data_IF_056300277209
#
_entry.id   IF_056300277209
#
_cell.length_a   1.000
_cell.length_b   1.000
_cell.length_c   1.000
_cell.angle_alpha   90.00
_cell.angle_beta   90.00
_cell.angle_gamma   90.00
#
_symmetry.space_group_name_H-M   'P 1'
#
loop_
_entity.id
_entity.type
_entity.pdbx_description
1 polymer ?
#
# COMPACT_ATOMS: atom_id res chain seq x y z
N UNK A 1 27.01 8.22 20.80
CA UNK A 1 26.32 9.51 19.11
C UNK A 1 24.73 9.03 19.40
N UNK A 2 23.88 10.16 19.31
CA UNK A 2 22.90 9.96 19.18
C UNK A 2 22.28 9.64 17.68
N UNK A 3 22.02 8.43 17.50
CA UNK A 3 21.81 8.13 16.09
C UNK A 3 20.38 9.04 15.72
N UNK A 4 20.57 9.46 14.33
CA UNK A 4 18.97 10.14 13.77
C UNK A 4 18.08 9.63 13.53
N UNK A 5 17.00 9.83 13.67
CA UNK A 5 15.71 9.05 13.71
C UNK A 5 15.15 9.42 12.46
N UNK A 6 14.78 9.03 11.08
CA UNK A 6 13.45 9.33 10.37
C UNK A 6 12.65 8.04 10.50
N UNK A 7 11.48 8.59 11.02
CA UNK A 7 10.40 8.57 11.30
C UNK A 7 8.91 7.90 10.12
N UNK A 8 9.34 6.59 9.61
CA UNK A 8 8.41 5.96 8.98
C UNK A 8 7.43 5.44 9.27
N UNK A 9 5.91 6.21 8.55
CA UNK A 9 4.62 5.76 9.00
C UNK A 9 4.05 4.87 7.56
N UNK A 10 3.10 3.93 7.88
CA UNK A 10 2.61 3.40 7.27
C UNK A 10 1.17 2.55 7.78
N UNK A 11 0.30 1.93 7.07
CA UNK A 11 -0.11 0.88 7.58
C UNK A 11 0.00 -0.59 7.69
N UNK A 12 -0.37 -1.42 8.45
CA UNK A 12 0.08 -2.67 8.54
C UNK A 12 0.09 -3.28 6.77
N UNK A 13 -0.97 -3.42 6.01
CA UNK A 13 -0.94 -4.18 4.93
C UNK A 13 0.13 -3.21 3.61
N UNK A 14 0.33 -2.38 4.45
CA UNK A 14 1.90 -1.34 3.62
C UNK A 14 3.22 -1.67 4.13
N UNK A 15 2.81 -3.05 4.86
CA UNK A 15 4.32 -3.16 5.58
C UNK A 15 5.77 -3.23 4.66
N UNK A 16 5.36 -4.11 3.67
CA UNK A 16 6.14 -4.57 2.52
C UNK A 16 6.85 -3.20 1.90
N UNK A 17 6.62 -1.82 1.39
CA UNK A 17 6.38 -0.84 0.82
C UNK A 17 7.44 -0.53 2.23
N UNK A 18 7.20 -0.22 3.70
CA UNK A 18 7.62 0.14 4.46
C UNK A 18 9.38 -0.53 4.70
N UNK A 19 9.14 -1.74 4.81
CA UNK A 19 10.46 -2.50 4.31
C UNK A 19 11.86 -2.24 3.49
N UNK A 20 10.68 -1.71 1.92
CA UNK A 20 11.63 -1.73 0.92
C UNK A 20 12.25 0.23 0.82
N UNK A 21 11.47 1.10 1.50
CA UNK A 21 12.22 2.13 1.37
C UNK A 21 13.07 2.14 2.60
N UNK A 22 12.72 1.70 4.20
CA UNK A 22 13.66 1.49 5.06
C UNK A 22 15.18 1.63 4.69
N UNK A 23 15.14 0.16 4.12
CA UNK A 23 16.03 -0.03 3.47
C UNK A 23 17.23 0.43 2.41
N UNK A 24 15.99 1.11 1.46
CA UNK A 24 17.12 2.23 0.79
C UNK A 24 17.38 3.30 1.81
N UNK A 25 16.84 3.62 2.73
CA UNK A 25 17.34 4.76 3.31
C UNK A 25 18.80 4.65 4.54
N UNK A 26 18.55 3.47 4.77
CA UNK A 26 19.32 2.90 6.04
C UNK A 26 20.81 2.89 4.93
N UNK A 27 20.55 2.31 3.78
CA UNK A 27 21.96 1.93 2.98
C UNK A 27 22.28 3.54 2.04
N UNK A 28 21.37 4.33 1.80
CA UNK A 28 21.80 5.77 1.66
C UNK A 28 22.49 6.66 2.63
N UNK A 29 22.10 6.42 3.83
CA UNK A 29 22.86 6.76 5.08
C UNK A 29 24.06 6.12 5.94
N UNK A 30 24.05 4.76 5.40
CA UNK A 30 25.52 4.40 6.02
C UNK A 30 25.61 4.22 7.37
N UNK A 31 24.15 3.59 8.08
CA UNK A 31 23.76 3.59 9.40
C UNK A 31 24.09 4.80 9.91
N UNK A 32 24.61 6.15 9.49
CA UNK A 32 23.99 7.17 10.32
C UNK A 32 22.59 7.71 11.02
N UNK A 33 21.72 7.08 10.24
CA UNK A 33 20.18 7.35 10.60
C UNK A 33 19.77 6.30 10.79
N UNK A 34 19.19 5.92 11.70
CA UNK A 34 18.36 5.08 12.01
C UNK A 34 16.85 5.21 11.63
N UNK A 35 16.31 4.37 10.88
CA UNK A 35 14.70 4.28 10.31
C UNK A 35 13.69 3.41 11.21
N UNK A 36 13.28 4.23 11.88
CA UNK A 36 12.05 3.69 12.95
C UNK A 36 10.75 3.54 12.17
N UNK A 37 10.59 2.39 11.83
CA UNK A 37 9.48 1.90 11.50
C UNK A 37 8.15 0.85 12.35
N UNK A 38 7.23 0.99 13.16
CA UNK A 38 6.65 0.42 13.97
C UNK A 38 6.34 -0.88 13.87
N UNK A 39 6.17 -1.50 12.92
CA UNK A 39 5.92 -2.96 12.05
C UNK A 39 6.97 -3.70 11.42
N UNK A 40 8.37 -3.06 12.27
CA UNK A 40 9.54 -3.93 11.51
C UNK A 40 9.87 -4.71 12.11
N UNK A 41 9.53 -5.03 13.59
CA UNK A 41 9.70 -6.53 14.75
C UNK A 41 10.58 -5.80 15.42
N UNK A 42 11.89 -5.02 15.09
CA UNK A 42 13.25 -4.64 15.59
C UNK A 42 13.31 -3.48 16.20
N UNK A 43 12.50 -2.31 15.79
CA UNK A 43 12.38 -1.15 16.42
C UNK A 43 11.56 -0.98 17.49
N UNK A 44 10.67 -2.03 17.89
CA UNK A 44 9.87 -1.76 19.39
C UNK A 44 9.97 -3.41 19.52
N UNK A 45 10.57 -3.18 20.71
CA UNK A 45 11.70 -5.08 21.49
C UNK A 45 10.37 -5.30 22.16
N UNK A 46 10.00 -6.89 21.96
CA UNK A 46 9.20 -7.78 22.95
C UNK A 46 9.07 -7.12 24.72
N UNK A 47 7.70 -7.13 25.03
CA UNK A 47 7.37 -6.41 26.34
C UNK A 47 7.55 -4.83 26.42
N UNK A 48 8.30 -3.93 25.21
CA UNK A 48 8.14 -2.73 25.38
C UNK A 48 6.91 -2.11 25.28
N UNK A 49 6.50 -1.13 25.79
CA UNK A 49 4.77 -0.30 25.94
C UNK A 49 5.28 0.01 24.14
N UNK A 50 4.14 -0.40 23.69
CA UNK A 50 3.95 -0.23 21.90
C UNK A 50 4.06 1.76 21.51
N UNK A 51 3.44 2.08 22.37
CA UNK A 51 2.72 3.37 22.16
C UNK A 51 3.76 4.22 22.65
N UNK A 52 4.28 4.34 23.47
CA UNK A 52 5.23 4.84 24.30
C UNK A 52 6.56 5.23 22.95
N UNK A 53 6.72 3.85 22.43
CA UNK A 53 7.73 3.72 21.60
C UNK A 53 7.63 4.27 20.24
N UNK A 54 6.14 4.22 19.58
CA UNK A 54 6.06 5.70 18.28
C UNK A 54 5.92 7.04 19.21
N UNK A 55 5.65 7.23 20.22
CA UNK A 55 5.54 8.70 20.81
C UNK A 55 7.59 8.94 20.98
N UNK A 56 8.41 7.98 21.32
CA UNK A 56 9.55 8.48 21.32
C UNK A 56 10.15 8.69 20.20
N UNK A 57 9.66 7.85 19.16
CA UNK A 57 10.01 7.73 17.68
C UNK A 57 9.32 9.73 17.25
N UNK A 58 8.38 9.85 17.42
CA UNK A 58 7.85 11.09 16.77
C UNK A 58 8.37 12.50 17.12
N UNK A 59 9.05 12.32 18.97
CA UNK A 59 9.44 13.00 19.45
C UNK A 59 11.09 13.07 18.62
N UNK A 60 11.98 12.17 19.07
CA UNK A 60 13.08 12.31 18.48
C UNK A 60 14.09 12.40 17.18
N UNK A 61 12.63 12.50 16.50
CA UNK A 61 12.93 12.04 14.59
C UNK A 61 13.05 13.61 14.43
N UNK A 62 14.08 13.25 13.22
CA UNK A 62 14.85 14.35 12.42
C UNK A 62 13.74 15.01 10.98
N UNK A 63 13.32 13.72 11.03
CA UNK A 63 12.34 13.89 9.62
C UNK A 63 11.39 13.14 9.66
N UNK A 64 10.51 12.70 8.84
CA UNK A 64 9.37 11.64 8.66
C UNK A 64 8.73 11.42 7.30
N UNK A 65 8.62 10.68 6.85
CA UNK A 65 8.20 10.12 5.89
C UNK A 65 6.53 9.40 6.21
N UNK A 66 5.59 9.49 5.55
CA UNK A 66 4.42 8.91 5.66
C UNK A 66 3.89 8.18 4.33
N UNK A 67 3.63 6.36 4.16
CA UNK A 67 3.45 6.14 3.03
C UNK A 67 1.75 6.32 3.06
N UNK A 68 1.37 6.99 1.71
CA UNK A 68 0.00 7.26 1.83
C UNK A 68 -0.57 6.20 0.60
N UNK A 69 -1.41 5.86 0.71
CA UNK A 69 -2.83 5.26 -0.14
C UNK A 69 -4.46 5.90 -0.03
N UNK A 70 -4.83 5.25 -0.83
CA UNK A 70 -6.34 5.70 -0.52
C UNK A 70 -7.09 4.86 0.79
N UNK A 71 -6.42 3.90 1.02
CA UNK A 71 -6.39 2.96 2.32
C UNK A 71 -6.01 3.67 3.61
N UNK A 72 -4.69 3.85 3.49
CA UNK A 72 -4.13 4.36 4.70
C UNK A 72 -4.52 5.99 5.18
N UNK A 73 -4.92 6.75 3.94
CA UNK A 73 -5.09 8.37 4.24
C UNK A 73 -6.50 8.31 5.01
N UNK A 74 -7.25 7.38 5.45
CA UNK A 74 -8.33 7.23 5.98
C UNK A 74 -8.13 6.83 7.44
N UNK A 75 -7.09 6.55 8.06
CA UNK A 75 -6.66 5.73 9.20
C UNK A 75 -6.24 6.73 10.17
N UNK A 76 -7.26 7.33 11.07
CA UNK A 76 -6.62 7.90 12.06
C UNK A 76 -5.60 8.58 12.66
N UNK A 77 -4.67 7.16 13.08
CA UNK A 77 -3.03 7.19 13.27
C UNK A 77 -2.25 7.97 12.60
N UNK A 78 -2.51 7.70 11.17
CA UNK A 78 -1.18 8.23 9.96
C UNK A 78 -1.80 10.08 10.18
N UNK A 79 -2.65 10.39 10.13
CA UNK A 79 -3.16 11.77 10.63
C UNK A 79 -2.44 12.48 11.65
N UNK A 80 -3.17 11.67 12.48
CA UNK A 80 -2.23 12.19 13.97
C UNK A 80 -0.83 12.44 14.00
N UNK A 81 -0.17 11.10 13.74
CA UNK A 81 1.78 11.43 14.42
C UNK A 81 2.41 11.98 12.93
N UNK A 82 1.25 12.87 11.62
CA UNK A 82 1.85 13.48 10.18
C UNK A 82 2.04 15.32 11.26
N UNK A 83 0.53 15.68 11.99
CA UNK A 83 0.00 16.27 12.61
C UNK A 83 1.06 16.46 13.70
N UNK A 84 1.33 15.58 14.37
CA UNK A 84 2.44 15.54 15.30
C UNK A 84 3.77 16.29 14.90
N UNK A 85 4.27 15.96 13.69
CA UNK A 85 5.70 16.41 13.05
C UNK A 85 5.44 17.28 12.10
N UNK A 86 4.26 18.13 11.93
CA UNK A 86 3.74 19.00 11.32
C UNK A 86 4.50 20.44 12.34
N UNK A 87 3.59 19.89 13.33
CA UNK A 87 3.72 21.00 14.34
C UNK A 87 4.92 21.17 15.18
N UNK A 88 6.11 20.21 15.11
CA UNK A 88 7.48 19.99 15.81
C UNK A 88 7.92 20.81 14.66
N UNK A 89 7.84 20.79 13.20
CA UNK A 89 8.52 21.56 12.53
C UNK A 89 8.52 23.21 12.60
N UNK A 90 7.04 23.54 12.37
CA UNK A 90 6.93 24.55 12.86
C UNK A 90 7.40 24.96 13.43
N UNK A 91 7.22 24.68 15.03
CA UNK A 91 8.08 25.10 15.81
C UNK A 91 9.88 24.56 16.14
N UNK A 92 10.56 24.11 15.56
CA UNK A 92 11.43 24.21 15.00
C UNK A 92 12.38 25.05 14.39
N UNK A 93 11.47 25.69 13.12
CA UNK A 93 11.95 26.69 11.77
C UNK A 93 11.39 28.04 12.70
N UNK A 94 10.66 28.64 14.03
CA UNK A 94 10.30 29.54 14.90
C UNK A 94 11.22 29.67 15.54
N UNK A 95 12.22 28.81 16.26
CA UNK A 95 13.12 28.47 17.22
C UNK A 95 14.74 28.92 16.91
N UNK A 96 14.82 29.46 14.90
CA UNK A 96 15.71 28.88 14.44
C UNK A 96 16.96 27.75 14.54
N UNK A 97 15.71 27.00 14.58
CA UNK A 97 16.73 25.25 14.27
C UNK A 97 16.04 24.63 13.33
N UNK A 98 16.65 23.24 12.74
CA UNK A 98 16.78 22.91 11.41
C UNK A 98 15.47 22.58 11.52
N UNK A 99 14.83 22.51 10.02
CA UNK A 99 13.54 22.25 9.93
C UNK A 99 13.14 20.45 9.48
N UNK A 100 12.30 19.62 10.17
CA UNK A 100 11.76 18.70 10.31
C UNK A 100 11.06 18.50 9.49
N UNK A 101 11.15 17.76 7.74
CA UNK A 101 10.53 17.61 7.39
C UNK A 101 9.13 16.56 7.60
N UNK A 102 8.28 16.93 7.20
CA UNK A 102 6.85 15.73 7.02
C UNK A 102 6.21 15.47 5.69
N UNK A 103 6.97 14.29 5.29
CA UNK A 103 6.85 14.03 3.72
C UNK A 103 6.18 12.67 3.31
N UNK A 104 4.41 13.14 3.24
CA UNK A 104 3.53 12.62 2.26
C UNK A 104 4.33 11.72 1.01
N UNK A 105 4.36 10.52 1.14
CA UNK A 105 4.79 9.60 -0.05
C UNK A 105 3.86 8.73 -0.75
N UNK A 106 2.94 9.22 -1.39
CA UNK A 106 1.85 8.75 -1.96
C UNK A 106 2.29 7.69 -3.49
N UNK A 107 1.40 6.32 -2.97
CA UNK A 107 1.18 5.19 -3.50
C UNK A 107 0.15 4.77 -3.70
N UNK A 108 0.02 3.80 -5.19
CA UNK A 108 -1.31 3.24 -5.01
C UNK A 108 -2.54 3.68 -5.82
N UNK A 109 -2.52 4.51 -6.12
CA UNK A 109 -2.65 5.81 -7.10
C UNK A 109 -3.33 6.75 -6.53
N UNK A 110 -2.58 6.74 -5.52
CA UNK A 110 -2.83 8.26 -4.36
C UNK A 110 -1.78 9.39 -4.90
N UNK A 111 -2.38 10.51 -4.78
CA UNK A 111 -1.46 11.66 -5.66
C UNK A 111 -1.59 12.74 -4.11
N UNK A 112 -0.36 13.60 -4.27
CA UNK A 112 -0.36 14.71 -3.53
C UNK A 112 -1.57 15.15 -3.64
N UNK A 113 -1.88 15.76 -5.12
CA UNK A 113 -3.00 16.59 -5.02
C UNK A 113 -4.53 16.35 -4.85
N UNK A 114 -4.02 14.70 -4.55
CA UNK A 114 -5.87 14.15 -4.40
C UNK A 114 -6.03 13.90 -3.00
N UNK A 115 -4.61 14.08 -1.46
CA UNK A 115 -4.77 13.77 -0.67
C UNK A 115 -5.90 14.63 0.27
N UNK A 116 -7.11 14.78 1.31
CA UNK A 116 -6.95 15.44 2.25
C UNK A 116 -6.53 16.83 2.55
N UNK A 117 -7.38 18.04 3.07
CA UNK A 117 -7.31 18.57 3.36
C UNK A 117 -6.78 18.41 5.42
N UNK A 118 -5.70 18.80 5.37
CA UNK A 118 -4.60 19.90 5.35
C UNK A 118 -3.30 19.60 4.84
N UNK A 119 -3.72 18.25 4.52
CA UNK A 119 -2.58 17.15 3.74
C UNK A 119 -1.74 17.40 2.82
N UNK A 120 -2.98 17.93 1.71
CA UNK A 120 -2.79 18.58 0.49
C UNK A 120 -1.68 20.03 0.26
N UNK A 121 -1.91 20.48 1.34
CA UNK A 121 -0.54 21.60 1.31
C UNK A 121 0.36 21.20 2.23
N UNK A 122 0.98 20.22 2.09
CA UNK A 122 2.48 19.57 2.13
C UNK A 122 2.84 19.04 0.87
N UNK A 123 4.45 19.47 0.78
CA UNK A 123 4.69 18.64 -0.04
C UNK A 123 4.72 17.54 -0.01
N UNK A 124 4.53 16.57 -1.08
CA UNK A 124 3.69 15.23 -1.41
C UNK A 124 5.19 14.82 -2.29
N UNK A 125 5.18 13.84 -2.74
CA UNK A 125 6.10 13.37 -3.73
C UNK A 125 4.66 11.59 -4.17
N UNK A 126 4.81 11.20 -5.57
CA UNK A 126 4.62 9.95 -6.23
C UNK A 126 5.83 9.00 -5.90
N UNK A 127 5.42 7.67 -5.22
CA UNK A 127 6.24 7.01 -4.68
C UNK A 127 6.85 6.27 -6.00
N UNK A 128 6.13 5.71 -7.01
CA UNK A 128 6.73 5.19 -8.46
C UNK A 128 7.40 6.20 -9.53
N UNK A 129 7.78 7.47 -8.89
CA UNK A 129 8.51 8.05 -9.71
C UNK A 129 9.88 8.26 -9.16
N UNK A 130 10.69 7.97 -10.12
CA UNK A 130 12.50 8.01 -9.61
C UNK A 130 12.52 9.20 -9.41
N UNK A 131 12.16 9.92 -10.26
CA UNK A 131 12.89 11.44 -9.35
C UNK A 131 12.31 12.65 -8.46
N UNK A 132 11.11 11.87 -8.11
CA UNK A 132 10.11 11.97 -6.87
C UNK A 132 10.93 11.50 -5.57
N UNK A 133 11.11 10.18 -5.66
CA UNK A 133 12.07 9.88 -4.75
C UNK A 133 13.33 10.03 -4.30
N UNK A 134 14.17 10.49 -4.96
CA UNK A 134 15.32 11.48 -5.10
C UNK A 134 15.01 12.89 -4.39
N UNK A 135 13.68 13.34 -5.12
CA UNK A 135 13.80 14.68 -4.44
C UNK A 135 13.42 14.49 -2.63
N UNK A 136 12.83 13.62 -2.59
CA UNK A 136 12.25 12.94 -0.80
C UNK A 136 13.63 13.01 0.05
N UNK A 137 14.48 12.03 -0.87
CA UNK A 137 15.96 11.48 -0.07
C UNK A 137 16.45 12.89 -0.20
N UNK A 138 17.07 13.93 -0.96
CA UNK A 138 17.70 15.07 -0.90
C UNK A 138 17.09 15.53 0.50
N UNK A 139 15.71 16.00 0.81
CA UNK A 139 15.02 16.42 1.80
C UNK A 139 15.62 16.20 3.38
N UNK A 140 15.44 14.39 3.12
CA UNK A 140 15.94 14.16 4.14
C UNK A 140 17.39 14.26 4.28
N UNK A 141 18.41 13.43 3.23
CA UNK A 141 19.86 14.32 3.49
C UNK A 141 20.28 15.79 3.74
N UNK A 142 19.36 16.68 3.57
CA UNK A 142 19.44 18.12 3.99
C UNK A 142 19.03 18.43 5.76
N UNK A 143 18.27 17.58 6.04
CA UNK A 143 17.52 17.28 7.40
C UNK A 143 18.88 16.47 8.10
N UNK A 144 19.25 15.60 7.83
CA UNK A 144 20.24 14.54 8.58
C UNK A 144 21.84 16.00 8.29
N UNK A 145 21.66 17.14 7.96
CA UNK A 145 23.25 17.94 7.70
C UNK A 145 23.65 17.33 6.87
N UNK A 146 23.64 16.15 5.94
CA UNK A 146 24.52 15.78 4.83
C UNK A 146 24.61 16.64 3.62
N UNK A 147 25.25 16.12 3.01
CA UNK A 147 25.93 17.09 1.74
C UNK A 147 26.57 15.97 0.91
N UNK A 148 26.06 16.14 -0.22
CA UNK A 148 27.09 15.25 -1.54
C UNK A 148 25.39 14.66 -2.74
N UNK A 149 26.24 13.74 -3.39
CA UNK A 149 25.68 12.55 -4.59
C UNK A 149 24.89 11.52 -3.54
N UNK A 150 23.74 11.33 -4.03
CA UNK A 150 22.77 10.47 -3.65
C UNK A 150 23.64 9.13 -4.17
N UNK A 151 23.62 7.59 -3.31
CA UNK A 151 24.19 6.29 -3.82
C UNK A 151 22.66 5.52 -4.92
N UNK A 152 21.82 5.52 -4.05
CA UNK A 152 20.62 4.93 -4.15
C UNK A 152 20.37 4.78 -5.69
N UNK A 153 19.92 3.88 -6.23
CA UNK A 153 19.44 3.52 -7.65
C UNK A 153 17.68 4.02 -7.55
N UNK A 154 17.57 5.14 -7.97
CA UNK A 154 16.23 5.59 -7.84
C UNK A 154 14.86 4.65 -8.73
N UNK A 155 15.54 4.15 -10.10
CA UNK A 155 15.23 3.80 -11.02
C UNK A 155 14.60 2.42 -10.42
N UNK A 156 16.21 1.69 -9.98
CA UNK A 156 15.08 0.53 -9.82
C UNK A 156 14.42 0.33 -8.39
N UNK A 157 14.60 1.34 -7.64
CA UNK A 157 13.51 1.48 -6.10
C UNK A 157 12.10 1.97 -6.89
N UNK A 158 11.75 3.14 -7.55
CA UNK A 158 10.29 3.07 -8.12
C UNK A 158 10.24 1.41 -9.03
N UNK A 159 10.56 0.95 -9.70
CA UNK A 159 10.56 -0.21 -9.95
C UNK A 159 9.83 -1.20 -8.81
N UNK A 160 10.58 -1.51 -7.73
CA UNK A 160 10.07 -2.28 -6.77
C UNK A 160 9.04 -1.52 -6.25
N UNK A 161 8.79 -0.54 -6.44
CA UNK A 161 7.41 -0.13 -5.73
C UNK A 161 5.79 -0.23 -6.69
N UNK A 162 6.22 0.19 -7.90
CA UNK A 162 5.19 -0.30 -9.08
C UNK A 162 5.26 -1.99 -8.86
N UNK A 163 5.79 -3.00 -8.52
CA UNK A 163 5.80 -4.22 -8.61
C UNK A 163 4.92 -4.30 -7.12
N UNK A 164 5.19 -3.70 -6.08
CA UNK A 164 4.62 -3.62 -4.48
C UNK A 164 3.16 -2.99 -4.88
N UNK A 165 2.84 -1.30 -5.35
CA UNK A 165 1.83 -1.37 -6.08
C UNK A 165 0.92 -2.45 -6.91
N UNK A 166 1.56 -2.97 -7.76
CA UNK A 166 0.36 -3.91 -8.30
C UNK A 166 0.26 -5.35 -7.49
N UNK A 167 1.00 -5.58 -7.02
CA UNK A 167 0.28 -6.62 -6.16
C UNK A 167 -0.81 -6.35 -5.10
N UNK A 168 -0.19 -5.22 -4.06
CA UNK A 168 -0.92 -4.50 -3.20
C UNK A 168 -2.46 -3.97 -3.49
N UNK A 169 -2.71 -3.68 -5.07
CA UNK A 169 -3.76 -3.29 -5.72
C UNK A 169 -4.86 -4.52 -6.73
N UNK A 170 -4.29 -4.64 -7.57
CA UNK A 170 -4.92 -5.42 -8.24
C UNK A 170 -4.59 -7.27 -7.98
N UNK A 171 -3.40 -7.66 -7.37
CA UNK A 171 -3.09 -9.10 -6.86
C UNK A 171 -4.04 -9.08 -5.77
N UNK A 172 -4.40 -8.16 -4.66
CA UNK A 172 -5.01 -8.56 -3.58
C UNK A 172 -6.41 -8.40 -4.05
N UNK A 173 -7.47 -7.57 -4.66
CA UNK A 173 -8.61 -7.43 -5.47
C UNK A 173 -8.77 -8.95 -5.74
N UNK A 174 -7.90 -9.41 -6.94
CA UNK A 174 -8.21 -10.62 -7.42
C UNK A 174 -7.97 -11.90 -6.48
N UNK A 175 -7.22 -12.26 -5.23
CA UNK A 175 -7.60 -12.96 -4.50
C UNK A 175 -8.91 -12.93 -3.86
N UNK A 176 -9.03 -11.59 -3.38
CA UNK A 176 -10.22 -10.96 -3.14
C UNK A 176 -11.64 -11.65 -3.53
N UNK A 177 -11.44 -11.61 -4.58
CA UNK A 177 -12.60 -11.99 -5.74
C UNK A 177 -12.89 -13.63 -5.55
N UNK A 178 -11.77 -14.31 -6.18
CA UNK A 178 -11.55 -15.43 -5.96
C UNK A 178 -11.92 -16.43 -4.79
N UNK A 179 -11.51 -15.41 -3.71
CA UNK A 179 -12.00 -16.55 -2.27
C UNK A 179 -13.59 -16.40 -1.76
N UNK A 180 -14.35 -15.09 -2.66
CA UNK A 180 -15.70 -15.34 -2.99
C UNK A 180 -16.47 -16.73 -3.24
N UNK A 181 -15.30 -17.70 -3.84
CA UNK A 181 -16.06 -18.62 -4.73
C UNK A 181 -15.50 -19.44 -4.12
N UNK A 182 -15.93 -20.91 -4.14
CA UNK A 182 -15.14 -22.23 -3.80
C UNK A 182 -14.76 -22.96 -5.46
N UNK A 183 -13.25 -22.98 -4.97
CA UNK A 183 -12.43 -23.83 -5.99
C UNK A 183 -11.12 -23.63 -5.99
N UNK A 184 -10.46 -24.67 -6.59
CA UNK A 184 -8.92 -25.16 -6.52
C UNK A 184 -8.62 -23.90 -7.28
N UNK A 185 -8.04 -23.18 -6.67
CA UNK A 185 -6.89 -21.56 -7.25
C UNK A 185 -5.73 -22.59 -8.25
N UNK A 186 -5.14 -23.32 -7.95
CA UNK A 186 -4.29 -24.53 -8.72
C UNK A 186 -4.90 -24.77 -9.50
N UNK A 187 -6.13 -24.95 -9.96
CA UNK A 187 -5.80 -26.39 -11.23
C UNK A 187 -6.55 -24.66 -11.88
N UNK A 188 -7.01 -23.68 -11.67
CA UNK A 188 -7.48 -22.27 -12.28
C UNK A 188 -6.25 -21.76 -12.96
N UNK A 189 -4.88 -21.64 -12.30
CA UNK A 189 -3.62 -21.35 -12.75
C UNK A 189 -3.21 -22.66 -13.80
N UNK A 190 -2.79 -23.49 -13.74
CA UNK A 190 -2.70 -24.59 -14.51
C UNK A 190 -3.68 -24.14 -15.98
N UNK A 191 -5.13 -24.20 -15.73
CA UNK A 191 -5.62 -24.22 -16.92
C UNK A 191 -5.34 -22.80 -17.63
N UNK A 192 -5.29 -21.45 -17.00
CA UNK A 192 -4.49 -20.49 -18.13
C UNK A 192 -3.12 -20.39 -18.16
N UNK A 193 -2.15 -21.48 -17.89
CA UNK A 193 -1.13 -21.84 -18.26
C UNK A 193 -1.35 -22.64 -19.78
N UNK A 194 -1.95 -23.62 -19.96
CA UNK A 194 -2.59 -23.90 -21.42
C UNK A 194 -3.27 -23.01 -22.50
N UNK A 195 -3.85 -21.81 -22.12
CA UNK A 195 -4.46 -21.16 -23.03
C UNK A 195 -3.68 -19.98 -23.69
N UNK A 196 -3.90 -19.85 -24.75
CA UNK A 196 -3.31 -18.82 -26.01
C UNK A 196 -3.22 -17.67 -25.11
N UNK A 197 -2.70 -16.20 -25.69
CA UNK A 197 -1.69 -15.24 -25.28
C UNK A 197 -3.47 -14.55 -25.21
N UNK A 198 -3.85 -13.74 -23.83
CA UNK A 198 -5.26 -12.47 -24.41
C UNK A 198 -6.75 -13.67 -24.14
N UNK A 199 -6.38 -15.03 -23.78
CA UNK A 199 -7.47 -15.66 -23.37
C UNK A 199 -8.22 -14.61 -21.87
N UNK A 200 -9.27 -15.21 -22.31
CA UNK A 200 -10.73 -14.92 -21.85
C UNK A 200 -11.08 -16.12 -20.71
N UNK A 201 -11.03 -16.45 -19.46
CA UNK A 201 -12.01 -17.25 -18.98
C UNK A 201 -12.95 -17.30 -18.24
N UNK A 202 -13.96 -18.03 -18.61
CA UNK A 202 -15.11 -17.76 -18.14
C UNK A 202 -14.97 -18.69 -16.66
N UNK A 203 -15.70 -18.23 -15.50
CA UNK A 203 -15.89 -18.86 -14.85
C UNK A 203 -17.16 -18.97 -14.03
N UNK A 204 -18.22 -20.00 -13.90
CA UNK A 204 -19.16 -20.23 -13.43
C UNK A 204 -19.18 -20.21 -12.09
N UNK A 205 -19.73 -19.24 -11.49
CA UNK A 205 -19.89 -19.22 -9.93
C UNK A 205 -20.82 -19.35 -9.28
N UNK A 206 -21.99 -20.42 -9.72
CA UNK A 206 -23.19 -20.62 -9.33
C UNK A 206 -24.14 -19.51 -9.08
N UNK A 207 -24.89 -20.36 -7.73
CA UNK A 207 -25.61 -18.84 -7.30
C UNK A 207 -25.24 -18.22 -6.07
N UNK A 208 -25.06 -16.68 -6.11
CA UNK A 208 -24.01 -15.93 -5.48
C UNK A 208 -25.29 -14.88 -4.98
N UNK A 209 -25.31 -14.62 -3.60
CA UNK A 209 -25.96 -13.60 -2.76
C UNK A 209 -25.83 -11.87 -3.41
N UNK A 210 -26.72 -11.45 -2.88
CA UNK A 210 -27.06 -10.19 -3.56
C UNK A 210 -25.65 -9.56 -3.22
N UNK A 211 -24.93 -9.67 -1.41
CA UNK A 211 -23.98 -8.79 -0.99
C UNK A 211 -22.94 -9.42 -1.73
N UNK A 212 -22.81 -10.15 -2.24
CA UNK A 212 -20.87 -10.72 -3.44
C UNK A 212 -21.62 -10.30 -4.13
N UNK A 213 -22.53 -10.37 -4.71
CA UNK A 213 -23.01 -9.48 -6.30
C UNK A 213 -22.33 -8.18 -6.01
N UNK A 214 -23.27 -7.61 -5.57
CA UNK A 214 -22.53 -5.77 -5.28
C UNK A 214 -21.06 -6.10 -4.71
N UNK A 215 -20.58 -6.74 -4.30
CA UNK A 215 -19.11 -6.60 -4.17
C UNK A 215 -18.01 -7.11 -5.66
N UNK A 216 -18.47 -7.77 -6.30
CA UNK A 216 -18.09 -8.07 -7.69
C UNK A 216 -18.30 -7.06 -8.40
N UNK A 217 -19.63 -6.21 -8.42
CA UNK A 217 -19.74 -5.47 -10.02
C UNK A 217 -19.24 -4.12 -9.10
N UNK A 218 -18.44 -3.93 -7.64
CA UNK A 218 -18.08 -2.45 -7.00
C UNK A 218 -16.16 -3.10 -7.53
N UNK A 219 -16.01 -4.37 -7.14
CA UNK A 219 -14.41 -4.25 -7.77
C UNK A 219 -14.15 -4.25 -9.42
N UNK A 220 -15.31 -5.01 -10.03
CA UNK A 220 -15.05 -4.74 -11.93
C UNK A 220 -15.37 -3.07 -12.03
N UNK A 221 -16.20 -2.06 -11.07
CA UNK A 221 -16.56 -0.83 -11.52
C UNK A 221 -15.04 -0.27 -10.92
N UNK A 222 -14.29 -0.35 -10.47
CA UNK A 222 -13.02 0.17 -9.46
C UNK A 222 -11.68 -0.34 -9.81
N UNK A 223 -11.47 -1.50 -8.60
CA UNK A 223 -9.83 -2.18 -8.58
C UNK A 223 -9.86 -3.02 -9.71
N UNK A 224 -10.46 -3.38 -10.25
CA UNK A 224 -10.58 -4.88 -11.50
C UNK A 224 -10.89 -4.34 -12.63
N UNK A 225 -10.95 -3.10 -13.03
CA UNK A 225 -11.69 -2.30 -14.00
C UNK A 225 -10.91 -2.79 -15.19
N UNK A 226 -11.61 -3.36 -16.43
CA UNK A 226 -11.10 -3.57 -17.78
C UNK A 226 -10.44 -4.78 -17.70
N UNK A 227 -10.41 -5.80 -16.27
CA UNK A 227 -9.95 -6.70 -15.82
C UNK A 227 -10.82 -8.12 -15.95
N UNK A 228 -12.07 -8.17 -15.46
CA UNK A 228 -12.97 -8.67 -15.45
C UNK A 228 -14.55 -8.44 -15.76
N UNK A 229 -15.39 -9.50 -15.96
CA UNK A 229 -17.34 -8.66 -17.01
C UNK A 229 -18.04 -9.78 -15.67
N UNK A 230 -18.85 -9.50 -15.11
CA UNK A 230 -19.41 -10.23 -14.03
C UNK A 230 -21.05 -9.74 -14.74
N UNK A 231 -21.16 -11.24 -15.16
CA UNK A 231 -22.69 -11.21 -15.46
C UNK A 231 -24.03 -11.88 -14.59
N UNK A 232 -24.97 -11.43 -14.55
CA UNK A 232 -25.63 -12.13 -13.87
C UNK A 232 -26.84 -12.72 -14.63
N UNK A 233 -27.70 -13.97 -14.12
CA UNK A 233 -28.67 -14.58 -14.52
C UNK A 233 -29.84 -14.79 -13.73
N UNK A 234 -30.96 -15.32 -14.21
CA UNK A 234 -31.60 -16.29 -12.99
C UNK A 234 -31.61 -15.22 -11.60
N UNK A 235 -31.74 -14.06 -11.56
CA UNK A 235 -32.19 -14.16 -9.88
C UNK A 235 -33.52 -14.54 -9.23
N UNK A 236 -33.38 -14.34 -8.04
CA UNK A 236 -34.30 -15.67 -7.02
C UNK A 236 -34.10 -15.28 -5.56
N UNK A 237 -34.33 -16.70 -4.86
CA UNK A 237 -34.25 -16.88 -3.62
C UNK A 237 -33.32 -17.83 -3.11
N UNK A 238 -33.30 -18.70 -2.54
CA UNK A 238 -32.66 -19.96 -2.38
C UNK A 238 -32.63 -20.27 -0.76
N UNK A 239 -33.27 -21.31 -0.26
CA UNK A 239 -33.40 -21.56 0.42
C UNK A 239 -32.23 -22.42 1.43
N UNK A 240 -31.35 -21.71 2.72
CA UNK A 240 -30.35 -22.54 3.12
C UNK A 240 -31.10 -22.73 4.60
N UNK A 241 -29.92 -23.94 5.26
CA UNK A 241 -30.06 -24.21 6.44
C UNK A 241 -30.12 -22.94 7.69
N UNK A 242 -29.55 -21.75 7.41
CA UNK A 242 -29.56 -20.66 7.81
C UNK A 242 -30.44 -19.75 7.69
N UNK A 243 -31.37 -19.94 6.08
CA UNK A 243 -32.05 -18.85 6.08
C UNK A 243 -32.56 -19.08 4.74
N UNK A 244 -33.22 -17.93 4.37
CA UNK A 244 -33.53 -17.45 2.65
C UNK A 244 -32.54 -16.62 2.38
N UNK A 245 -31.79 -16.65 1.24
CA UNK A 245 -30.68 -15.74 0.88
C UNK A 245 -31.32 -15.22 -0.08
N UNK A 246 -30.95 -14.24 -1.11
CA UNK A 246 -31.26 -13.59 -2.17
C UNK A 246 -29.88 -13.42 -2.79
N UNK A 247 -30.66 -13.93 -4.43
CA UNK A 247 -29.08 -13.80 -4.78
C UNK A 247 -29.63 -14.03 -6.58
N UNK A 248 -28.57 -14.35 -7.55
CA UNK A 248 -28.56 -14.91 -9.25
C UNK A 248 -27.54 -15.74 -9.33
N UNK A 249 -27.80 -16.25 -10.53
CA UNK A 249 -26.55 -16.76 -10.77
C UNK A 249 -25.40 -16.19 -11.52
N UNK A 250 -24.03 -16.48 -11.03
CA UNK A 250 -23.26 -15.59 -11.83
C UNK A 250 -22.70 -16.20 -12.43
N UNK A 251 -21.99 -15.54 -13.50
CA UNK A 251 -20.69 -15.73 -14.55
C UNK A 251 -19.73 -14.89 -14.35
N UNK A 252 -18.46 -15.19 -14.07
CA UNK A 252 -17.36 -14.33 -14.27
C UNK A 252 -16.37 -14.51 -15.40
N UNK A 253 -16.19 -13.92 -16.23
CA UNK A 253 -15.18 -13.63 -16.88
C UNK A 253 -13.64 -12.70 -17.00
N UNK A 254 -12.74 -13.24 -16.61
CA UNK A 254 -11.57 -12.86 -16.22
C UNK A 254 -10.32 -13.25 -16.92
N UNK A 255 -9.48 -11.97 -17.43
CA UNK A 255 -8.49 -12.28 -18.16
C UNK A 255 -7.29 -13.46 -17.58
N UNK A 256 -6.77 -14.27 -18.51
CA UNK A 256 -5.81 -15.37 -18.87
C UNK A 256 -4.60 -14.52 -17.82
N UNK A 257 -3.98 -13.56 -18.48
CA UNK A 257 -2.97 -13.07 -18.25
C UNK A 257 -3.29 -12.32 -16.53
N UNK A 258 -4.28 -11.86 -16.50
CA UNK A 258 -4.26 -11.19 -14.76
C UNK A 258 -3.87 -12.59 -13.54
N UNK A 259 -4.59 -13.56 -13.91
CA UNK A 259 -4.28 -14.64 -13.36
C UNK A 259 -3.02 -14.91 -13.44
N UNK A 260 -1.98 -15.13 -14.44
CA UNK A 260 -1.22 -15.42 -14.65
C UNK A 260 0.04 -14.63 -14.03
N UNK A 261 -0.12 -13.18 -13.92
CA UNK A 261 0.49 -12.27 -13.38
C UNK A 261 0.71 -12.33 -11.80
N UNK A 262 -0.65 -12.91 -11.34
CA UNK A 262 -0.27 -13.08 -9.45
C UNK A 262 -0.53 -14.63 -9.28
N UNK A 263 0.05 -15.25 -9.96
CA UNK A 263 -0.10 -16.86 -10.01
C UNK A 263 0.56 -17.24 -8.33
N UNK A 264 1.47 -16.50 -8.23
CA UNK A 264 2.07 -16.70 -6.75
C UNK A 264 1.48 -17.02 -5.51
N UNK A 265 0.71 -15.61 -5.85
CA UNK A 265 -0.81 -15.41 -4.82
C UNK A 265 -1.88 -16.57 -4.70
N UNK A 266 -1.63 -17.13 -5.42
CA UNK A 266 -3.15 -18.04 -6.21
C UNK A 266 -2.42 -19.80 -5.71
N UNK A 267 -1.15 -19.36 -5.23
CA UNK A 267 -0.95 -21.07 -5.15
C UNK A 267 -0.19 -21.38 -3.94
N UNK A 268 0.14 -20.09 -2.55
CA UNK A 268 0.08 -19.95 -1.58
C UNK A 268 -0.58 -21.07 -1.00
#
# INVERSE_FOLDING_TARGET
MTSRIIFLSHIHEEKALALLVKQALEDEFSGFVDVFVSSDGTSIPAGSNFLKRVEDGLVDCIGAIYLISPASVKRNWINFELGAVWIRNAMSIRSGASAIPALPVCHSGATPSSLPSPLNNLNGITANQAAQLEFAFRSLQAAVGGKGRLKTDFDALATNVISFEHQYTLGANLVKMLSMFNGDKRALVRHCEQQPAGAQIELNCGFVETGAIQTLTGLQANELKGHIHVTTDMPGTEFRPQGAVNGAQVKLQVAASLILDFKHLLQS
#
